data_IF_523699263275
#
_entry.id   IF_523699263275
#
_cell.length_a   1.000
_cell.length_b   1.000
_cell.length_c   1.000
_cell.angle_alpha   90.00
_cell.angle_beta   90.00
_cell.angle_gamma   90.00
#
_symmetry.space_group_name_H-M   'P 1'
#
loop_
_entity.id
_entity.type
_entity.pdbx_description
1 polymer ?
#
# COMPACT_ATOMS: atom_id res chain seq x y z
N UNK A 1 -5.65 -3.91 -60.35
CA UNK A 1 -5.83 -2.79 -59.55
C UNK A 1 -7.01 -2.75 -58.96
N UNK A 2 -7.11 -3.24 -57.72
CA UNK A 2 -8.34 -2.91 -56.77
C UNK A 2 -7.79 -2.25 -55.53
N UNK A 3 -8.80 -1.26 -55.02
CA UNK A 3 -8.57 -0.18 -54.00
C UNK A 3 -8.67 -0.74 -52.57
N UNK A 4 -7.64 -0.51 -51.44
CA UNK A 4 -7.99 -0.84 -50.39
C UNK A 4 -9.16 -0.35 -49.55
N UNK A 5 -9.90 -1.26 -49.23
CA UNK A 5 -11.35 -0.75 -48.39
C UNK A 5 -10.97 0.14 -47.26
N UNK A 6 -11.19 1.22 -46.70
CA UNK A 6 -11.26 2.19 -45.51
C UNK A 6 -11.78 1.51 -44.74
N UNK A 7 -10.99 0.81 -43.82
CA UNK A 7 -11.78 0.45 -42.35
C UNK A 7 -11.85 2.11 -41.03
N UNK A 8 -13.49 1.64 -41.16
CA UNK A 8 -13.36 3.06 -40.14
C UNK A 8 -13.15 2.74 -39.01
N UNK A 9 -12.33 3.67 -38.14
CA UNK A 9 -11.47 3.30 -36.77
C UNK A 9 -12.93 3.72 -35.79
N UNK A 10 -13.34 2.66 -35.34
CA UNK A 10 -14.35 2.81 -34.64
C UNK A 10 -14.21 3.46 -33.20
N UNK A 11 -15.12 5.10 -32.83
CA UNK A 11 -14.61 6.06 -31.80
C UNK A 11 -14.93 4.91 -30.76
N UNK A 12 -14.38 5.10 -29.77
CA UNK A 12 -13.82 4.45 -28.52
C UNK A 12 -14.23 5.42 -27.42
N UNK A 13 -15.62 6.21 -27.02
CA UNK A 13 -15.49 7.34 -26.76
C UNK A 13 -16.81 7.25 -25.54
N UNK A 14 -17.59 6.04 -25.97
CA UNK A 14 -18.53 5.50 -25.03
C UNK A 14 -18.36 4.30 -23.38
N UNK A 15 -17.09 4.45 -23.49
CA UNK A 15 -16.64 3.64 -22.23
C UNK A 15 -16.30 4.45 -21.08
N UNK A 16 -15.64 5.97 -21.53
CA UNK A 16 -15.19 6.16 -20.15
C UNK A 16 -16.01 7.24 -19.51
N UNK A 17 -17.20 7.93 -20.01
CA UNK A 17 -17.97 8.43 -19.28
C UNK A 17 -19.37 6.92 -17.89
N UNK A 18 -19.20 6.42 -18.47
CA UNK A 18 -20.07 5.21 -17.82
C UNK A 18 -19.13 4.81 -16.70
N UNK A 19 -18.09 4.71 -16.92
CA UNK A 19 -16.84 4.23 -15.69
C UNK A 19 -16.58 5.08 -14.46
N UNK A 20 -16.25 6.57 -15.35
CA UNK A 20 -16.73 7.89 -14.35
C UNK A 20 -18.09 7.89 -13.68
N UNK A 21 -19.10 7.34 -13.99
CA UNK A 21 -20.24 7.64 -13.16
C UNK A 21 -20.25 6.33 -12.37
N UNK A 22 -20.22 5.23 -12.63
CA UNK A 22 -20.10 3.94 -11.68
C UNK A 22 -18.76 4.43 -10.39
N UNK A 23 -17.79 4.83 -10.83
CA UNK A 23 -17.02 5.45 -9.67
C UNK A 23 -17.28 6.15 -9.06
N UNK A 24 -18.17 7.56 -9.37
CA UNK A 24 -18.77 8.29 -8.49
C UNK A 24 -20.09 7.97 -7.59
N UNK A 25 -20.86 6.93 -8.28
CA UNK A 25 -21.81 6.01 -7.44
C UNK A 25 -21.15 5.32 -6.57
N UNK A 26 -19.85 4.49 -6.60
CA UNK A 26 -19.08 3.67 -5.49
C UNK A 26 -18.90 4.78 -4.67
N UNK A 27 -18.21 5.84 -5.14
CA UNK A 27 -17.52 6.59 -4.04
C UNK A 27 -18.56 7.26 -3.08
N UNK A 28 -19.85 7.99 -3.50
CA UNK A 28 -20.86 8.41 -3.05
C UNK A 28 -21.90 7.11 -2.25
N UNK A 29 -21.64 6.64 -2.74
CA UNK A 29 -22.37 4.82 -1.91
C UNK A 29 -21.65 4.75 -0.50
N UNK A 30 -19.96 4.68 -0.68
CA UNK A 30 -19.10 4.80 0.07
C UNK A 30 -19.34 5.82 1.30
N UNK A 31 -19.52 6.72 0.72
CA UNK A 31 -19.77 8.39 1.85
C UNK A 31 -21.16 8.31 2.36
N UNK A 32 -21.80 8.07 1.82
CA UNK A 32 -23.26 7.90 2.25
C UNK A 32 -23.39 6.39 3.13
N UNK A 33 -22.69 5.18 2.86
CA UNK A 33 -22.13 3.68 3.79
C UNK A 33 -21.86 4.35 5.37
N UNK A 34 -20.84 5.52 4.87
CA UNK A 34 -19.97 6.32 6.14
C UNK A 34 -20.50 6.98 7.06
N UNK A 35 -21.75 7.56 5.96
CA UNK A 35 -22.73 8.70 6.86
C UNK A 35 -23.60 7.28 8.12
N UNK A 36 -24.17 6.46 7.45
CA UNK A 36 -24.85 5.65 8.24
C UNK A 36 -24.21 4.56 8.83
N UNK A 37 -23.09 4.17 8.91
CA UNK A 37 -22.20 3.79 10.52
C UNK A 37 -23.12 3.82 11.31
N UNK A 38 -23.62 3.04 12.35
CA UNK A 38 -24.66 3.43 13.28
C UNK A 38 -23.30 4.36 14.03
N UNK A 39 -24.41 5.12 15.15
CA UNK A 39 -23.94 6.49 16.01
C UNK A 39 -23.38 5.66 16.60
N UNK A 40 -23.29 4.81 17.13
CA UNK A 40 -22.44 4.16 18.34
C UNK A 40 -20.68 4.34 17.70
N UNK A 41 -20.63 3.95 16.72
CA UNK A 41 -19.24 3.71 16.43
C UNK A 41 -18.92 4.70 16.10
N UNK A 42 -19.35 6.32 15.46
CA UNK A 42 -19.01 7.33 15.83
C UNK A 42 -18.49 7.83 17.18
N UNK A 43 -19.27 7.36 18.13
CA UNK A 43 -19.79 7.80 19.36
C UNK A 43 -18.11 7.54 19.98
N UNK A 44 -17.92 6.22 19.69
CA UNK A 44 -16.41 6.06 20.04
C UNK A 44 -15.33 6.54 19.87
N UNK A 45 -15.11 7.21 18.51
CA UNK A 45 -14.04 7.84 17.91
C UNK A 45 -13.92 9.18 18.99
N UNK A 46 -14.92 9.90 18.98
CA UNK A 46 -15.35 11.10 19.65
C UNK A 46 -14.88 11.30 20.85
N UNK A 47 -15.44 9.95 21.79
CA UNK A 47 -15.45 9.89 22.94
C UNK A 47 -14.40 9.75 23.64
N UNK A 48 -13.33 9.41 22.71
CA UNK A 48 -11.80 9.15 23.38
C UNK A 48 -11.18 10.10 23.44
N UNK A 49 -11.73 11.09 21.92
CA UNK A 49 -10.93 12.65 21.68
C UNK A 49 -11.14 13.53 23.61
N UNK A 50 -12.46 13.17 23.83
CA UNK A 50 -12.48 14.17 24.98
C UNK A 50 -12.18 13.24 26.45
N UNK A 51 -11.87 12.25 26.86
CA UNK A 51 -11.42 11.48 27.89
C UNK A 51 -9.85 11.58 28.23
N UNK A 52 -9.44 12.51 27.66
CA UNK A 52 -8.17 13.26 28.27
C UNK A 52 -8.72 13.64 29.84
N UNK A 53 -8.51 12.28 30.45
CA UNK A 53 -8.72 11.82 31.96
C UNK A 53 -8.21 13.43 32.72
N UNK A 54 -8.94 14.43 33.27
CA UNK A 54 -8.23 15.77 33.88
C UNK A 54 -7.24 15.04 35.14
N UNK A 55 -6.03 14.99 34.54
CA UNK A 55 -5.55 14.42 36.19
C UNK A 55 -6.03 15.01 37.27
N UNK A 56 -7.23 14.27 38.06
CA UNK A 56 -7.59 15.20 39.31
C UNK A 56 -6.45 14.59 40.53
N UNK A 57 -5.46 15.16 40.14
CA UNK A 57 -3.75 15.18 41.27
C UNK A 57 -4.53 15.03 42.84
N UNK A 58 -5.70 15.83 43.05
CA UNK A 58 -6.31 15.41 44.54
C UNK A 58 -7.68 15.37 44.54
N UNK A 59 -7.68 13.54 45.41
CA UNK A 59 -8.90 13.40 45.64
C UNK A 59 -9.15 11.70 46.60
N UNK A 60 -10.51 11.39 46.90
CA UNK A 60 -10.05 10.08 47.28
C UNK A 60 -10.90 9.60 46.21
N UNK A 61 -10.12 7.96 46.13
CA UNK A 61 -10.87 7.11 45.42
C UNK A 61 -12.46 6.98 44.81
N UNK A 62 -13.38 7.54 45.60
CA UNK A 62 -14.27 7.47 45.40
C UNK A 62 -15.16 8.90 44.72
N UNK A 63 -14.17 9.70 45.18
CA UNK A 63 -14.59 10.86 44.31
C UNK A 63 -14.04 10.86 42.99
N UNK A 64 -12.72 10.54 42.44
CA UNK A 64 -12.33 10.06 41.16
C UNK A 64 -12.95 9.42 40.67
N UNK A 65 -13.75 7.91 41.14
CA UNK A 65 -14.65 7.34 40.45
C UNK A 65 -16.39 7.59 40.14
N UNK A 66 -16.64 9.15 40.76
CA UNK A 66 -17.97 9.81 41.25
C UNK A 66 -17.33 10.75 39.57
N UNK A 67 -16.16 11.29 39.90
CA UNK A 67 -16.03 11.94 38.45
C UNK A 67 -15.82 11.53 37.38
N UNK A 68 -15.28 10.44 37.04
CA UNK A 68 -14.93 9.30 35.79
C UNK A 68 -16.72 9.22 35.29
N UNK A 69 -17.57 9.03 35.84
CA UNK A 69 -18.78 8.25 35.93
C UNK A 69 -19.62 9.89 35.04
N UNK A 70 -19.60 11.20 36.15
CA UNK A 70 -20.15 11.96 35.81
C UNK A 70 -19.74 12.85 33.96
N UNK A 71 -18.16 12.69 34.14
CA UNK A 71 -17.55 12.83 32.59
C UNK A 71 -18.30 11.69 31.77
N UNK A 72 -18.35 10.41 31.92
CA UNK A 72 -18.94 9.42 31.18
C UNK A 72 -20.11 9.83 30.33
N UNK A 73 -20.80 10.32 31.83
CA UNK A 73 -22.78 10.92 31.41
C UNK A 73 -22.44 11.92 30.37
N UNK A 74 -21.86 12.99 30.93
CA UNK A 74 -21.38 14.27 30.15
C UNK A 74 -21.26 13.95 28.44
N UNK A 75 -20.53 12.67 28.72
CA UNK A 75 -20.20 12.25 27.00
C UNK A 75 -21.10 11.36 25.94
N UNK A 76 -21.92 11.49 26.96
CA UNK A 76 -23.05 10.52 26.38
C UNK A 76 -24.26 11.14 25.50
N UNK A 77 -24.09 12.53 25.96
CA UNK A 77 -25.70 12.98 25.58
C UNK A 77 -24.70 14.23 24.57
N UNK A 78 -23.48 13.93 23.75
CA UNK A 78 -23.11 14.53 22.48
C UNK A 78 -24.12 13.70 21.24
N UNK A 79 -25.08 15.03 20.43
CA UNK A 79 -25.59 14.57 19.94
C UNK A 79 -25.07 14.37 18.89
N UNK A 80 -25.40 13.64 17.61
CA UNK A 80 -25.10 12.82 16.52
C UNK A 80 -24.49 14.09 15.21
N UNK A 81 -25.20 14.97 15.63
CA UNK A 81 -24.53 16.50 14.64
C UNK A 81 -23.52 17.36 15.11
N UNK A 82 -23.18 17.15 16.81
CA UNK A 82 -22.19 17.70 17.44
C UNK A 82 -21.20 17.03 16.84
N UNK A 83 -21.19 15.72 17.11
CA UNK A 83 -20.48 14.68 16.93
C UNK A 83 -19.81 15.07 15.48
N UNK A 84 -20.57 14.72 14.39
CA UNK A 84 -20.05 15.40 12.81
C UNK A 84 -19.73 16.55 12.85
N UNK A 85 -20.08 17.66 13.33
CA UNK A 85 -19.47 18.91 13.18
C UNK A 85 -18.29 18.37 13.80
N UNK A 86 -17.64 18.32 14.75
CA UNK A 86 -16.27 17.94 15.19
C UNK A 86 -15.30 17.25 14.35
N UNK A 87 -15.93 16.26 13.80
CA UNK A 87 -15.37 15.41 12.59
C UNK A 87 -15.19 16.23 11.67
N UNK A 88 -15.53 16.91 11.28
CA UNK A 88 -15.67 17.88 9.59
C UNK A 88 -14.77 18.69 9.88
N UNK A 89 -15.02 19.26 11.22
CA UNK A 89 -13.88 20.85 12.15
C UNK A 89 -12.50 19.86 11.83
N UNK A 90 -12.42 18.63 12.16
CA UNK A 90 -10.66 18.01 12.36
C UNK A 90 -10.50 17.55 11.46
N UNK A 91 -11.57 17.17 9.78
CA UNK A 91 -11.14 17.05 8.71
C UNK A 91 -10.10 18.40 7.75
N UNK A 92 -10.93 19.43 8.08
CA UNK A 92 -10.94 20.64 7.88
C UNK A 92 -9.31 21.03 8.30
N UNK A 93 -9.26 20.94 9.82
CA UNK A 93 -7.95 20.90 10.23
C UNK A 93 -6.67 20.45 9.51
N UNK A 94 -7.25 18.91 9.51
CA UNK A 94 -5.99 18.10 9.25
C UNK A 94 -5.91 18.57 7.31
N UNK A 95 -6.65 19.16 6.37
CA UNK A 95 -6.20 19.46 5.34
C UNK A 95 -6.03 20.94 4.43
N UNK A 96 -6.51 21.39 5.59
CA UNK A 96 -6.48 23.23 5.16
C UNK A 96 -5.10 23.77 6.39
N UNK A 97 -4.43 23.05 7.45
CA UNK A 97 -4.21 23.81 8.52
C UNK A 97 -2.71 22.37 8.48
N UNK A 98 -2.58 21.63 7.89
CA UNK A 98 -1.14 21.26 7.88
C UNK A 98 0.21 21.57 8.93
N UNK A 99 0.93 21.06 10.09
CA UNK A 99 1.64 21.89 10.87
C UNK A 99 2.45 20.26 11.07
N UNK A 100 3.85 20.62 10.85
CA UNK A 100 4.59 20.07 11.23
C UNK A 100 5.50 20.58 12.71
N UNK A 101 5.24 20.34 13.84
CA UNK A 101 5.37 20.58 14.92
C UNK A 101 7.41 20.77 15.03
N UNK A 102 8.06 21.69 15.59
CA UNK A 102 9.60 21.74 15.76
C UNK A 102 9.59 20.68 17.11
N UNK A 103 8.70 20.68 17.83
CA UNK A 103 8.89 20.24 19.06
C UNK A 103 9.20 18.83 19.46
N UNK A 104 9.58 18.38 20.98
CA UNK A 104 9.78 16.93 21.02
C UNK A 104 8.83 16.14 21.37
N UNK A 105 8.40 15.14 20.17
CA UNK A 105 7.29 14.08 20.69
C UNK A 105 8.51 12.95 21.18
N UNK A 106 8.85 12.84 22.48
CA UNK A 106 9.40 11.47 22.73
C UNK A 106 8.25 10.45 22.31
N UNK A 107 8.27 9.55 21.18
CA UNK A 107 7.45 8.76 21.11
C UNK A 107 8.48 7.38 21.29
N UNK A 108 9.08 6.75 21.34
CA UNK A 108 9.66 5.77 22.04
C UNK A 108 11.21 6.16 22.38
N UNK A 109 11.58 5.76 23.82
CA UNK A 109 13.02 5.45 24.23
C UNK A 109 14.11 4.89 23.25
N UNK A 110 13.49 4.33 22.09
CA UNK A 110 14.48 3.18 21.16
C UNK A 110 14.48 4.08 19.98
N UNK A 111 13.74 4.96 19.94
CA UNK A 111 13.57 6.21 18.75
C UNK A 111 14.77 7.09 19.00
N UNK A 112 15.00 7.87 20.49
CA UNK A 112 15.34 8.69 21.27
C UNK A 112 16.73 8.15 21.38
N UNK A 113 17.06 7.03 21.36
CA UNK A 113 18.62 6.11 21.15
C UNK A 113 19.34 6.58 19.84
N UNK A 114 18.43 6.13 18.80
CA UNK A 114 18.93 6.11 17.64
C UNK A 114 19.29 7.19 16.50
N UNK A 115 18.62 8.53 17.02
CA UNK A 115 18.47 10.02 16.84
C UNK A 115 19.53 10.71 17.59
N UNK A 116 19.53 10.54 18.69
CA UNK A 116 20.34 11.14 19.64
C UNK A 116 19.38 12.27 20.21
N UNK A 117 19.84 12.80 22.04
CA UNK A 117 19.06 13.08 22.88
C UNK A 117 19.42 14.96 22.49
N UNK A 118 19.66 15.12 21.21
CA UNK A 118 20.26 16.30 20.83
C UNK A 118 18.83 16.98 20.12
N UNK A 119 18.12 18.46 21.08
CA UNK A 119 17.35 19.05 20.54
C UNK A 119 17.58 19.66 18.77
N UNK A 120 17.62 18.99 17.86
CA UNK A 120 17.96 20.12 16.61
C UNK A 120 17.25 19.63 15.67
N UNK A 121 17.75 19.84 14.13
CA UNK A 121 16.87 19.77 12.97
C UNK A 121 16.41 18.28 12.38
N UNK A 122 17.07 17.33 13.50
CA UNK A 122 17.44 15.71 13.22
C UNK A 122 16.12 15.31 14.50
N UNK A 123 15.39 15.96 15.18
CA UNK A 123 14.40 15.13 15.77
C UNK A 123 12.79 16.24 15.89
N UNK A 124 13.05 16.73 14.25
CA UNK A 124 12.05 17.45 14.09
C UNK A 124 10.69 16.76 13.44
N UNK A 125 9.78 16.93 13.23
CA UNK A 125 8.81 16.06 12.95
C UNK A 125 8.73 15.83 11.68
N UNK A 126 9.77 16.99 11.07
CA UNK A 126 9.86 17.00 9.39
C UNK A 126 10.98 16.12 8.76
N UNK A 127 11.82 15.56 9.68
CA UNK A 127 13.20 14.64 9.71
C UNK A 127 12.57 13.37 10.20
N UNK A 128 11.97 13.40 11.20
CA UNK A 128 10.71 11.71 11.62
C UNK A 128 10.11 11.43 10.06
N UNK A 129 9.44 11.97 9.61
CA UNK A 129 8.40 11.84 8.24
C UNK A 129 9.10 11.53 7.48
N UNK A 130 10.17 12.28 6.97
CA UNK A 130 11.86 12.19 5.73
C UNK A 130 12.18 10.79 5.91
N UNK A 131 13.01 10.05 7.31
CA UNK A 131 13.38 9.29 7.66
C UNK A 131 12.29 7.95 7.36
N UNK A 132 11.19 8.32 8.11
CA UNK A 132 9.67 7.23 7.93
C UNK A 132 9.60 7.04 6.52
N UNK A 133 9.58 7.93 5.54
CA UNK A 133 9.46 7.39 4.09
C UNK A 133 10.46 6.62 3.64
N UNK A 134 12.21 6.99 3.79
CA UNK A 134 12.52 5.91 3.37
C UNK A 134 12.62 4.69 4.01
N UNK A 135 12.40 4.37 5.57
CA UNK A 135 11.60 3.11 5.87
C UNK A 135 10.90 2.42 5.13
N UNK A 136 10.01 3.01 4.64
CA UNK A 136 8.56 2.76 3.71
C UNK A 136 9.33 2.08 2.23
N UNK A 137 9.80 3.16 1.82
CA UNK A 137 10.47 2.49 0.61
C UNK A 137 11.55 1.84 0.15
N UNK A 138 12.58 1.35 1.41
CA UNK A 138 12.93 0.49 1.73
C UNK A 138 12.21 -1.04 1.56
N UNK A 139 11.23 -0.98 2.65
CA UNK A 139 10.43 -1.90 2.99
C UNK A 139 9.68 -2.06 1.62
N UNK A 140 9.16 -0.85 1.30
CA UNK A 140 8.47 -1.87 -0.45
C UNK A 140 9.10 -2.02 -1.33
N UNK A 141 10.63 -1.71 -1.24
CA UNK A 141 11.79 -2.02 -2.90
C UNK A 141 12.27 -3.06 -2.45
N UNK A 142 12.67 -3.76 -0.60
CA UNK A 142 12.80 -5.25 -0.26
C UNK A 142 12.06 -6.46 -0.79
N UNK A 143 11.09 -5.97 -0.54
CA UNK A 143 9.67 -6.99 -0.68
C UNK A 143 9.52 -7.05 -1.95
N UNK A 144 9.67 -6.24 -2.72
CA UNK A 144 9.14 -6.25 -4.25
C UNK A 144 10.64 -7.00 -5.19
N UNK A 145 11.73 -7.15 -4.40
CA UNK A 145 12.99 -7.15 -5.05
C UNK A 145 13.06 -8.96 -4.55
N UNK A 146 12.78 -8.99 -3.33
CA UNK A 146 12.18 -10.60 -3.04
C UNK A 146 11.05 -11.40 -4.07
N UNK A 147 10.36 -10.96 -4.10
CA UNK A 147 9.04 -11.15 -5.26
C UNK A 147 9.42 -11.28 -6.84
N UNK A 148 10.30 -10.51 -7.24
CA UNK A 148 11.05 -10.18 -8.49
C UNK A 148 11.75 -11.77 -8.82
N UNK A 149 12.62 -12.06 -8.09
CA UNK A 149 13.68 -12.81 -8.09
C UNK A 149 12.82 -14.06 -8.23
N UNK A 150 12.27 -14.50 -7.24
CA UNK A 150 11.30 -16.07 -7.09
C UNK A 150 10.19 -16.06 -7.84
N UNK A 151 9.54 -14.57 -8.19
CA UNK A 151 8.59 -15.01 -9.76
C UNK A 151 9.43 -15.13 -11.16
N UNK A 152 10.75 -14.50 -11.04
CA UNK A 152 11.16 -14.66 -12.25
C UNK A 152 11.58 -16.26 -12.59
N UNK A 153 12.12 -17.63 -11.71
CA UNK A 153 12.21 -18.54 -11.84
C UNK A 153 11.01 -19.25 -11.80
N UNK A 154 9.69 -19.23 -10.71
CA UNK A 154 8.42 -19.55 -11.04
C UNK A 154 7.69 -18.99 -11.99
N UNK A 155 7.98 -18.02 -12.58
CA UNK A 155 7.31 -17.66 -13.97
C UNK A 155 7.80 -18.35 -15.14
N UNK A 156 9.14 -18.83 -15.68
CA UNK A 156 9.49 -19.73 -16.16
C UNK A 156 8.50 -20.46 -16.09
N UNK A 157 8.71 -21.52 -15.39
CA UNK A 157 7.90 -22.95 -14.59
C UNK A 157 6.53 -22.92 -14.96
N UNK A 158 5.62 -21.78 -14.54
CA UNK A 158 4.52 -21.33 -15.05
C UNK A 158 4.58 -21.32 -16.53
N UNK A 159 4.86 -20.42 -17.17
CA UNK A 159 4.53 -19.99 -18.48
C UNK A 159 4.16 -21.63 -19.29
N UNK A 160 3.34 -21.71 -20.47
CA UNK A 160 3.28 -23.31 -21.12
C UNK A 160 3.80 -23.24 -22.07
N UNK A 161 4.34 -22.47 -22.59
CA UNK A 161 5.08 -22.38 -23.81
C UNK A 161 6.91 -22.85 -23.71
N UNK A 162 7.14 -22.43 -22.03
CA UNK A 162 8.60 -22.82 -21.52
C UNK A 162 8.55 -23.94 -20.81
N UNK A 163 7.49 -24.74 -20.17
CA UNK A 163 7.18 -25.50 -19.42
C UNK A 163 6.55 -26.97 -19.51
N UNK A 164 6.17 -27.63 -18.86
CA UNK A 164 5.31 -28.85 -19.00
C UNK A 164 3.69 -28.10 -18.45
N UNK A 165 2.52 -28.79 -19.24
CA UNK A 165 1.00 -28.64 -18.87
C UNK A 165 0.83 -28.81 -17.17
N UNK A 166 1.65 -29.84 -16.70
CA UNK A 166 1.20 -30.11 -15.42
C UNK A 166 2.00 -28.85 -14.31
N UNK A 167 3.29 -28.65 -14.55
CA UNK A 167 3.81 -27.95 -13.65
C UNK A 167 3.29 -26.19 -13.68
N UNK A 168 2.96 -26.25 -15.21
CA UNK A 168 2.28 -25.03 -15.30
C UNK A 168 0.63 -24.40 -14.59
N UNK A 169 -0.12 -25.48 -14.65
CA UNK A 169 -1.59 -25.69 -13.94
C UNK A 169 -1.49 -25.69 -12.47
N UNK A 170 0.01 -26.17 -12.33
CA UNK A 170 0.22 -26.87 -10.30
C UNK A 170 0.60 -24.70 -10.19
N UNK A 171 1.91 -24.46 -10.08
CA UNK A 171 2.36 -23.21 -10.37
C UNK A 171 0.87 -22.45 -10.33
N UNK A 172 0.32 -22.25 -11.56
CA UNK A 172 -0.70 -21.32 -11.99
C UNK A 172 -1.81 -21.40 -10.69
N UNK A 173 -2.36 -22.17 -10.07
CA UNK A 173 -3.38 -23.01 -8.68
C UNK A 173 -2.96 -22.42 -7.47
N UNK A 174 -1.46 -22.82 -7.35
CA UNK A 174 -1.02 -21.93 -5.84
C UNK A 174 -0.87 -20.47 -5.77
N UNK A 175 -0.59 -19.60 -7.22
CA UNK A 175 -0.51 -18.24 -7.44
C UNK A 175 -1.72 -17.93 -7.43
N UNK A 176 -2.89 -18.54 -8.00
CA UNK A 176 -4.05 -18.23 -7.44
C UNK A 176 -4.72 -18.38 -5.71
N UNK A 177 -4.32 -19.28 -5.53
CA UNK A 177 -4.92 -19.13 -4.01
C UNK A 177 -4.31 -18.35 -3.16
N UNK A 178 -2.55 -17.63 -3.63
CA UNK A 178 -1.70 -16.73 -3.04
C UNK A 178 -2.35 -15.27 -3.16
N UNK A 179 -3.02 -15.00 -4.33
CA UNK A 179 -3.26 -14.01 -4.81
C UNK A 179 -5.04 -13.58 -4.01
N UNK A 180 -5.84 -14.88 -3.88
CA UNK A 180 -6.94 -14.87 -3.56
C UNK A 180 -7.38 -13.96 -1.85
N UNK A 181 -6.26 -14.28 -1.03
CA UNK A 181 -6.13 -13.81 0.34
C UNK A 181 -5.45 -12.33 0.13
N UNK A 182 -5.84 -11.27 1.01
CA UNK A 182 -5.54 -10.27 0.63
C UNK A 182 -3.82 -9.96 1.41
N UNK A 183 -3.19 -8.89 1.12
CA UNK A 183 -2.10 -9.13 1.22
C UNK A 183 -1.79 -9.22 3.11
N UNK A 184 -2.95 -7.88 3.43
CA UNK A 184 -2.78 -7.40 5.24
C UNK A 184 -2.96 -8.80 6.21
N UNK A 185 -3.55 -10.22 5.64
CA UNK A 185 -3.86 -11.42 5.91
C UNK A 185 -2.83 -12.03 5.96
N UNK A 186 -1.79 -12.08 4.87
CA UNK A 186 -0.56 -13.03 4.93
C UNK A 186 0.37 -12.30 6.09
N UNK A 187 0.55 -10.98 6.27
CA UNK A 187 1.42 -10.20 7.21
C UNK A 187 0.64 -10.81 8.74
N UNK A 188 -0.51 -10.62 9.32
CA UNK A 188 -1.15 -11.44 9.95
C UNK A 188 -0.93 -12.81 10.18
N UNK A 189 -0.64 -13.12 9.13
CA UNK A 189 -0.77 -15.19 9.43
C UNK A 189 0.75 -14.97 9.78
N UNK A 190 1.48 -14.34 9.18
CA UNK A 190 3.13 -14.29 9.45
C UNK A 190 3.61 -13.89 10.93
N UNK A 191 2.77 -12.87 11.15
CA UNK A 191 2.78 -12.10 12.35
C UNK A 191 2.77 -13.25 13.96
N UNK A 192 1.90 -14.17 13.54
CA UNK A 192 1.63 -15.17 14.62
C UNK A 192 3.13 -15.79 15.09
N UNK A 193 4.18 -16.17 13.88
CA UNK A 193 5.32 -17.14 14.06
C UNK A 193 6.73 -16.10 14.00
N UNK A 194 6.99 -14.69 13.34
CA UNK A 194 7.37 -13.60 13.97
C UNK A 194 7.33 -12.63 14.92
N UNK A 195 6.03 -12.34 15.39
CA UNK A 195 5.38 -11.37 15.85
C UNK A 195 5.46 -10.23 15.39
N UNK A 196 4.10 -9.04 15.49
CA UNK A 196 3.92 -7.57 14.89
C UNK A 196 5.46 -6.94 14.25
N UNK A 197 5.71 -6.61 13.72
CA UNK A 197 6.62 -5.67 13.19
C UNK A 197 7.25 -6.13 11.80
N UNK A 198 8.74 -5.16 11.35
CA UNK A 198 9.31 -5.54 10.24
C UNK A 198 8.87 -6.67 9.44
N UNK A 199 9.70 -7.89 10.13
CA UNK A 199 9.84 -9.02 9.60
C UNK A 199 8.77 -9.61 9.27
N UNK A 200 7.36 -9.78 9.54
CA UNK A 200 6.17 -10.38 9.53
C UNK A 200 5.61 -9.41 8.26
N UNK A 201 5.89 -8.25 7.92
CA UNK A 201 5.48 -7.07 7.35
C UNK A 201 6.72 -7.65 5.61
N UNK A 202 7.92 -7.74 5.55
CA UNK A 202 8.54 -8.14 4.66
C UNK A 202 8.21 -9.69 4.27
N UNK A 203 7.91 -10.38 5.04
CA UNK A 203 7.71 -11.97 4.96
C UNK A 203 5.87 -12.01 4.31
N UNK A 204 4.87 -11.71 4.83
CA UNK A 204 3.71 -11.24 3.99
C UNK A 204 3.65 -10.41 2.81
N UNK A 205 4.00 -9.19 2.81
CA UNK A 205 3.97 -8.71 1.70
C UNK A 205 5.00 -9.54 0.39
N UNK A 206 6.26 -10.09 0.41
CA UNK A 206 6.75 -10.57 -0.60
C UNK A 206 6.38 -11.78 -0.87
N UNK A 207 5.36 -12.84 0.02
CA UNK A 207 5.03 -13.75 -0.35
C UNK A 207 3.77 -13.61 -1.20
N UNK A 208 2.97 -12.25 -0.88
CA UNK A 208 1.93 -11.86 -1.83
C UNK A 208 2.34 -11.56 -2.95
N UNK A 209 3.68 -10.74 -2.90
CA UNK A 209 4.17 -10.52 -4.24
C UNK A 209 4.59 -11.06 -5.17
N UNK A 210 5.31 -12.48 -4.81
CA UNK A 210 5.60 -13.55 -5.49
C UNK A 210 4.47 -13.80 -5.99
N UNK A 211 3.14 -14.06 -5.69
CA UNK A 211 2.14 -14.62 -6.58
C UNK A 211 1.61 -13.53 -8.17
N UNK A 212 1.80 -12.13 -7.58
CA UNK A 212 1.57 -11.43 -8.19
C UNK A 212 2.50 -11.33 -9.38
N UNK A 213 4.16 -11.48 -8.93
CA UNK A 213 4.67 -11.59 -10.23
C UNK A 213 5.11 -12.50 -10.99
N UNK A 214 4.35 -13.64 -10.53
CA UNK A 214 4.77 -15.01 -11.19
C UNK A 214 3.58 -14.95 -12.30
N UNK A 215 2.63 -14.42 -11.82
CA UNK A 215 1.35 -14.32 -12.88
C UNK A 215 2.13 -13.64 -13.48
N UNK A 216 1.95 -12.34 -13.48
CA UNK A 216 2.59 -11.39 -14.87
C UNK A 216 3.73 -11.41 -15.46
N UNK A 217 4.49 -12.03 -14.69
CA UNK A 217 5.79 -12.66 -15.33
C UNK A 217 5.56 -13.83 -17.04
N UNK A 218 4.67 -15.07 -15.92
CA UNK A 218 4.57 -16.01 -16.69
C UNK A 218 3.47 -15.69 -17.90
N UNK A 219 2.45 -14.94 -18.24
CA UNK A 219 2.12 -14.21 -19.30
C UNK A 219 2.73 -13.10 -20.05
N UNK A 220 3.80 -12.34 -19.18
CA UNK A 220 4.51 -12.01 -20.87
C UNK A 220 5.64 -12.73 -21.57
N UNK A 221 5.70 -13.84 -20.62
CA UNK A 221 6.62 -15.36 -21.10
C UNK A 221 6.11 -15.90 -22.23
N UNK A 222 4.13 -15.92 -21.96
CA UNK A 222 3.27 -16.73 -23.16
C UNK A 222 2.86 -15.91 -24.15
N UNK A 223 2.90 -14.54 -23.96
CA UNK A 223 3.23 -13.48 -25.21
C UNK A 223 3.81 -13.58 -26.43
N UNK A 224 5.64 -14.56 -26.13
CA UNK A 224 6.41 -14.58 -26.77
C UNK A 224 6.05 -15.82 -28.24
N UNK A 225 6.00 -15.09 -29.29
CA UNK A 225 5.56 -16.13 -30.42
C UNK A 225 6.17 -17.19 -30.42
N UNK A 226 5.74 -18.49 -30.14
CA UNK A 226 5.51 -19.83 -30.37
C UNK A 226 6.92 -20.26 -31.76
N UNK A 227 6.97 -19.56 -32.89
CA UNK A 227 7.96 -19.56 -34.06
C UNK A 227 9.39 -19.69 -33.57
N UNK A 228 9.41 -18.32 -32.49
CA UNK A 228 11.03 -18.43 -32.37
C UNK A 228 11.10 -19.34 -31.27
N UNK A 229 10.55 -19.74 -30.51
CA UNK A 229 10.66 -20.96 -29.87
C UNK A 229 11.13 -22.33 -30.28
N UNK A 230 10.24 -22.23 -31.47
CA UNK A 230 10.34 -23.24 -32.27
C UNK A 230 11.53 -23.37 -33.27
N UNK A 231 12.00 -22.58 -33.52
CA UNK A 231 13.57 -22.26 -34.42
C UNK A 231 14.50 -22.47 -33.94
N UNK A 232 15.05 -22.19 -32.65
CA UNK A 232 15.56 -22.40 -31.61
C UNK A 232 15.97 -23.83 -31.14
N UNK A 233 14.66 -24.43 -31.12
CA UNK A 233 14.44 -25.77 -30.99
C UNK A 233 15.12 -26.61 -32.15
N UNK A 234 14.71 -26.17 -33.14
CA UNK A 234 15.48 -26.79 -34.53
C UNK A 234 16.35 -26.90 -34.61
N UNK A 235 17.24 -25.52 -33.90
CA UNK A 235 18.28 -25.31 -34.24
C UNK A 235 19.15 -25.81 -33.07
N UNK A 236 18.57 -26.76 -32.29
CA UNK A 236 19.66 -27.54 -31.52
C UNK A 236 19.67 -26.69 -30.12
N UNK A 237 19.47 -25.53 -29.80
CA UNK A 237 19.11 -24.92 -28.87
C UNK A 237 18.63 -25.56 -27.00
N UNK A 238 19.35 -25.71 -26.41
CA UNK A 238 18.61 -26.37 -24.96
C UNK A 238 18.29 -24.59 -24.41
N UNK A 239 17.13 -25.83 -23.55
CA UNK A 239 15.95 -24.74 -22.71
C UNK A 239 16.68 -23.52 -21.89
N UNK A 240 17.98 -23.18 -21.49
CA UNK A 240 18.38 -22.20 -21.02
C UNK A 240 19.19 -21.12 -21.89
N UNK A 241 19.78 -21.89 -23.01
CA UNK A 241 20.06 -20.80 -24.26
C UNK A 241 18.26 -20.65 -25.00
N UNK A 242 17.23 -21.35 -24.61
CA UNK A 242 15.86 -20.68 -25.16
C UNK A 242 15.50 -19.07 -24.53
N UNK A 243 15.95 -19.45 -22.86
CA UNK A 243 15.50 -18.84 -21.98
C UNK A 243 16.21 -17.28 -21.94
N UNK A 244 17.69 -17.32 -22.44
CA UNK A 244 18.47 -15.64 -22.17
C UNK A 244 19.08 -15.81 -23.47
N UNK A 245 18.60 -16.21 -24.57
CA UNK A 245 18.79 -15.83 -25.89
C UNK A 245 17.24 -14.98 -26.38
N UNK A 246 16.09 -15.89 -26.28
CA UNK A 246 14.92 -15.31 -26.82
C UNK A 246 14.32 -14.68 -25.36
N UNK A 247 13.82 -15.57 -24.65
CA UNK A 247 12.78 -15.17 -23.45
C UNK A 247 12.95 -14.27 -22.90
N UNK A 248 14.09 -13.87 -21.79
CA UNK A 248 14.45 -12.76 -21.43
C UNK A 248 15.19 -11.82 -22.03
N UNK A 249 15.73 -11.75 -23.35
CA UNK A 249 15.42 -10.33 -23.86
C UNK A 249 14.47 -9.53 -24.25
N UNK A 250 13.49 -10.22 -25.09
CA UNK A 250 12.12 -10.33 -25.66
C UNK A 250 11.44 -9.44 -24.79
N UNK A 251 10.98 -10.35 -23.52
CA UNK A 251 10.15 -9.97 -22.13
C UNK A 251 10.63 -8.65 -20.74
N UNK A 252 12.17 -8.52 -21.15
CA UNK A 252 13.01 -7.47 -20.13
C UNK A 252 12.08 -6.46 -19.90
N UNK A 253 11.61 -5.85 -21.34
CA UNK A 253 10.82 -4.21 -20.69
C UNK A 253 9.60 -4.44 -19.54
N UNK A 254 8.63 -5.64 -20.27
CA UNK A 254 7.49 -5.91 -19.46
C UNK A 254 7.65 -6.21 -17.62
N UNK A 255 9.04 -6.83 -17.99
CA UNK A 255 9.14 -7.77 -16.37
C UNK A 255 9.28 -6.24 -15.71
N UNK A 256 10.22 -5.67 -15.95
CA UNK A 256 11.02 -3.56 -15.45
C UNK A 256 9.82 -3.56 -15.14
N UNK A 257 8.71 -3.21 -15.87
CA UNK A 257 7.28 -2.14 -15.81
C UNK A 257 6.67 -3.11 -14.96
N UNK A 258 6.57 -4.64 -14.97
CA UNK A 258 5.28 -4.93 -13.78
C UNK A 258 6.14 -4.96 -12.64
N UNK A 259 7.41 -5.30 -12.05
CA UNK A 259 7.99 -4.69 -10.98
C UNK A 259 8.12 -3.77 -10.63
N UNK A 260 7.85 -2.83 -11.40
CA UNK A 260 7.69 -1.07 -11.00
C UNK A 260 6.31 -0.51 -10.66
N UNK A 261 5.02 -1.57 -10.90
CA UNK A 261 4.24 -1.36 -10.55
C UNK A 261 3.83 -2.17 -9.42
N UNK A 262 4.24 -3.36 -9.33
CA UNK A 262 4.87 -4.01 -8.01
C UNK A 262 5.35 -3.04 -6.79
N UNK A 263 6.37 -2.48 -6.55
CA UNK A 263 6.98 -1.85 -6.06
C UNK A 263 6.31 -0.12 -5.59
N UNK A 264 4.93 0.28 -6.26
CA UNK A 264 4.27 1.19 -6.10
C UNK A 264 3.27 0.53 -5.70
N UNK A 265 2.90 -0.33 -5.84
CA UNK A 265 1.72 -1.53 -4.66
C UNK A 265 2.16 -1.50 -3.07
N UNK A 266 3.19 -2.32 -3.47
CA UNK A 266 4.21 -2.51 -2.30
C UNK A 266 4.65 -1.08 -1.21
N UNK A 267 4.93 -0.06 -1.99
CA UNK A 267 4.69 1.12 -0.90
C UNK A 267 3.18 1.77 -0.41
N UNK A 268 2.91 1.90 -1.20
CA UNK A 268 1.66 1.93 -0.50
C UNK A 268 0.82 0.91 0.54
N UNK A 269 0.99 -0.39 0.38
CA UNK A 269 1.25 -1.12 1.59
C UNK A 269 1.91 -1.21 2.57
N UNK A 270 3.53 -1.11 2.33
CA UNK A 270 4.29 -0.38 3.54
C UNK A 270 3.56 0.77 4.37
N UNK A 271 2.97 1.44 3.85
CA UNK A 271 2.54 2.12 4.42
C UNK A 271 1.34 2.03 5.86
N UNK A 272 0.64 1.16 4.68
CA UNK A 272 -0.60 0.54 6.27
C UNK A 272 -0.04 -0.12 6.52
N UNK A 273 0.75 -1.20 6.56
CA UNK A 273 1.82 -2.19 7.60
C UNK A 273 2.42 -1.20 8.39
N UNK A 274 3.11 -0.44 8.32
CA UNK A 274 3.26 0.41 9.12
C UNK A 274 2.60 1.06 10.53
N UNK A 275 1.12 1.16 10.09
CA UNK A 275 0.36 1.59 10.42
C UNK A 275 -0.27 0.34 11.55
N UNK A 276 -0.44 -0.76 10.60
CA UNK A 276 -1.53 -1.55 11.35
C UNK A 276 -0.41 -3.12 12.24
N UNK A 277 0.68 -3.03 11.70
CA UNK A 277 1.53 -4.20 12.19
C UNK A 277 2.32 -3.58 12.92
N UNK A 278 2.63 -2.29 12.96
CA UNK A 278 3.67 -1.87 13.42
C UNK A 278 5.24 -2.12 12.81
N UNK A 279 4.85 -1.99 11.25
CA UNK A 279 6.48 -2.61 10.31
C UNK A 279 7.10 -0.81 10.34
N UNK A 280 6.96 -0.22 10.94
CA UNK A 280 7.03 1.08 11.14
C UNK A 280 7.52 1.97 9.73
N UNK A 281 8.66 2.82 9.40
CA UNK A 281 7.93 4.05 8.47
C UNK A 281 7.19 5.05 8.68
N UNK A 282 6.80 5.47 7.52
CA UNK A 282 6.13 6.86 7.24
C UNK A 282 4.15 6.67 8.30
N UNK A 283 3.88 5.25 7.73
CA UNK A 283 2.82 4.62 8.48
C UNK A 283 2.52 4.50 9.65
N UNK A 284 3.90 4.43 10.60
CA UNK A 284 3.82 4.41 11.94
C UNK A 284 4.15 5.65 12.53
N UNK A 285 4.23 6.40 11.58
CA UNK A 285 4.52 7.40 12.29
C UNK A 285 2.90 8.66 12.22
N UNK A 286 2.24 7.80 11.02
CA UNK A 286 0.67 8.49 10.95
C UNK A 286 -0.09 7.78 12.02
N UNK A 287 0.25 6.69 12.12
CA UNK A 287 -0.23 5.62 13.88
C UNK A 287 -0.26 6.41 14.69
N UNK A 288 0.70 6.98 15.29
CA UNK A 288 1.18 7.39 16.27
C UNK A 288 0.64 8.89 16.26
N UNK A 289 0.76 10.02 15.36
CA UNK A 289 0.06 11.23 15.41
C UNK A 289 -1.53 11.12 15.39
N UNK A 290 -1.85 10.24 14.98
CA UNK A 290 -3.72 9.49 15.36
C UNK A 290 -3.99 9.39 16.57
N UNK A 291 -2.95 8.48 17.37
CA UNK A 291 -3.22 7.92 18.57
C UNK A 291 -2.86 9.17 19.52
N UNK A 292 -2.23 10.17 19.26
CA UNK A 292 -2.12 11.71 20.32
C UNK A 292 -2.84 12.05 19.72
N UNK A 293 -3.65 12.18 18.60
CA UNK A 293 -4.89 12.78 18.47
C UNK A 293 -3.90 14.28 17.80
N UNK A 294 -3.16 14.24 17.25
CA UNK A 294 -2.36 15.66 16.75
C UNK A 294 -2.76 15.77 14.97
N UNK A 295 -4.02 16.14 14.91
CA UNK A 295 -4.68 16.68 13.60
C UNK A 295 -3.77 17.21 12.32
N UNK A 296 -2.96 18.03 13.05
CA UNK A 296 -2.37 18.90 12.24
C UNK A 296 -1.15 18.24 11.50
N UNK A 297 -0.54 17.73 12.43
CA UNK A 297 0.71 16.15 12.05
C UNK A 297 0.38 15.40 11.10
N UNK A 298 -0.70 14.74 11.41
CA UNK A 298 -1.80 13.28 10.49
C UNK A 298 -1.66 14.27 9.32
N UNK A 299 -2.23 15.63 9.09
CA UNK A 299 -2.71 16.55 7.70
C UNK A 299 -1.36 16.62 7.08
N UNK A 300 0.20 16.86 7.68
CA UNK A 300 1.38 16.98 7.31
C UNK A 300 1.87 15.58 6.66
N UNK A 301 2.00 14.43 7.77
CA UNK A 301 2.43 13.68 7.18
C UNK A 301 1.41 12.78 5.92
N UNK A 302 0.11 13.03 5.69
CA UNK A 302 -0.86 12.47 4.66
C UNK A 302 -0.41 12.77 3.55
N UNK A 303 0.36 14.78 3.16
CA UNK A 303 0.42 15.26 2.28
C UNK A 303 1.68 14.44 1.76
N UNK A 304 2.88 14.30 2.89
CA UNK A 304 3.96 13.64 2.22
C UNK A 304 3.76 12.19 1.69
N UNK A 305 3.03 11.36 2.00
CA UNK A 305 2.37 10.72 1.72
C UNK A 305 2.18 10.46 0.13
N UNK A 306 1.33 11.76 0.50
CA UNK A 306 0.35 11.68 -0.58
C UNK A 306 1.28 12.13 -2.30
N UNK A 307 2.77 13.16 -2.04
CA UNK A 307 3.61 13.80 -2.82
C UNK A 307 4.38 12.70 -3.17
N UNK A 308 4.97 11.30 -2.16
CA UNK A 308 5.47 9.96 -2.98
C UNK A 308 4.91 9.45 -3.56
N UNK A 309 3.46 9.07 -2.96
CA UNK A 309 2.77 8.02 -4.37
C UNK A 309 2.46 9.05 -5.60
N UNK A 310 2.50 9.67 -5.58
CA UNK A 310 1.75 10.85 -6.90
C UNK A 310 3.94 10.89 -7.89
N UNK A 311 4.29 10.87 -6.88
CA UNK A 311 6.28 10.57 -7.36
C UNK A 311 6.52 9.50 -8.06
N UNK A 312 5.60 8.44 -7.35
CA UNK A 312 5.99 6.82 -7.92
C UNK A 312 5.08 6.54 -8.90
N UNK A 313 3.81 7.17 -8.80
CA UNK A 313 2.72 6.77 -10.14
C UNK A 313 3.36 7.41 -11.48
N UNK A 314 4.17 8.56 -10.70
CA UNK A 314 4.70 9.23 -12.68
C UNK A 314 5.89 8.62 -12.96
N UNK A 315 6.63 8.18 -12.42
CA UNK A 315 8.02 7.20 -12.20
C UNK A 315 7.29 6.09 -12.99
N UNK A 316 6.35 5.43 -12.60
CA UNK A 316 5.76 3.85 -13.04
C UNK A 316 5.15 4.45 -14.59
N UNK A 317 4.27 5.75 -14.57
CA UNK A 317 3.87 5.97 -15.91
C UNK A 317 4.87 6.27 -17.24
N UNK A 318 6.13 6.96 -16.54
CA UNK A 318 7.19 6.96 -17.77
C UNK A 318 8.42 6.03 -17.87
N UNK A 319 8.30 5.37 -16.96
CA UNK A 319 8.89 4.07 -17.17
C UNK A 319 8.41 2.81 -17.86
N UNK A 320 6.66 2.76 -17.96
CA UNK A 320 5.85 2.14 -18.59
C UNK A 320 5.79 2.46 -20.56
N UNK A 321 6.17 3.98 -20.56
CA UNK A 321 5.90 4.44 -21.89
C UNK A 321 7.27 4.27 -22.29
N UNK A 322 8.39 4.44 -21.46
CA UNK A 322 9.72 4.07 -22.51
C UNK A 322 10.32 2.75 -23.04
N UNK A 323 9.54 1.64 -22.15
CA UNK A 323 9.37 0.27 -22.59
C UNK A 323 8.54 -0.03 -24.05
N UNK A 324 7.09 0.64 -23.76
CA UNK A 324 6.05 0.27 -24.48
C UNK A 324 6.33 0.97 -26.30
N UNK A 325 7.56 1.87 -26.53
CA UNK A 325 7.92 2.98 -27.68
C UNK A 325 8.75 1.85 -28.50
N UNK A 326 8.55 0.61 -28.82
CA UNK A 326 9.67 -0.38 -28.87
C UNK A 326 8.86 -1.23 -29.65
N UNK A 327 7.19 -1.28 -29.67
CA UNK A 327 6.44 -2.21 -30.60
C UNK A 327 5.81 -0.97 -31.54
#
# INVERSE_FOLDING_TARGET
MSRPEHIPLRKATRGSRTTNLTLLVLGLSTIVGLIFLDGRDVRVFVTHRRTAVPTVTAGTASERSAAAEAARKKNREISFLQASAATLKDLGTMFFHPHADAGHFSYDEHMERLIGSGGGFLNSTFSRAVYGVFITLGLGFLTTLIGAIVALVLGLLASRNLSSQRASTLIKGLVAFIRAVPTVLWVLIFAIGAGLGSVAAIIGMSFHSIGYLIKAYSESFEEIDVGVIEALKASGANWLQIVFQAVLPSTMGYLVSWTFVRFEINFTTAVAMGAAAGAGGIGYNLFMASYYLNIREMGYITYLILAVAVLMEIAATRLKKRYRLHE
#
